data_IF_955717770243
#
_entry.id   IF_955717770243
#
_cell.length_a   1.000
_cell.length_b   1.000
_cell.length_c   1.000
_cell.angle_alpha   90.00
_cell.angle_beta   90.00
_cell.angle_gamma   90.00
#
_symmetry.space_group_name_H-M   'P 1'
#
loop_
_entity.id
_entity.type
_entity.pdbx_description
1 polymer ?
#
# COMPACT_ATOMS: atom_id res chain seq x y z
N UNK A 1 7.49 42.76 1.93
CA UNK A 1 6.57 42.04 1.06
C UNK A 1 7.11 40.81 1.48
N UNK A 2 6.62 39.54 2.01
CA UNK A 2 7.17 38.57 2.03
C UNK A 2 5.94 37.11 1.31
N UNK A 3 7.29 37.16 0.07
CA UNK A 3 6.74 36.23 -0.90
C UNK A 3 6.40 35.10 -0.21
N UNK A 4 5.39 34.26 0.12
CA UNK A 4 4.89 32.82 0.63
C UNK A 4 5.80 31.63 -0.31
N UNK A 5 5.90 30.98 0.47
CA UNK A 5 6.40 29.57 -0.18
C UNK A 5 5.95 27.95 -0.70
N UNK A 6 4.52 28.36 -0.34
CA UNK A 6 3.40 27.74 -1.10
C UNK A 6 3.52 27.24 -2.53
N UNK A 7 4.63 27.46 -3.40
CA UNK A 7 4.17 26.84 -4.70
C UNK A 7 4.42 25.67 -5.21
N UNK A 8 4.89 24.87 -4.72
CA UNK A 8 5.39 23.30 -5.01
C UNK A 8 5.09 21.94 -4.07
N UNK A 9 3.87 22.55 -3.24
CA UNK A 9 3.15 21.37 -2.38
C UNK A 9 2.80 20.39 -3.55
N UNK A 10 3.18 19.19 -3.95
CA UNK A 10 2.51 18.03 -4.45
C UNK A 10 1.46 17.35 -3.59
N UNK A 11 0.24 17.18 -4.39
CA UNK A 11 -0.84 16.48 -3.46
C UNK A 11 -0.74 15.21 -2.68
N UNK A 12 -0.90 15.52 -1.39
CA UNK A 12 -0.86 13.87 -0.37
C UNK A 12 -2.09 13.15 -0.75
N UNK A 13 -0.96 12.02 -1.27
CA UNK A 13 -1.59 10.44 -1.47
C UNK A 13 -2.43 10.93 -0.30
N UNK A 14 -3.87 10.60 -0.47
CA UNK A 14 -4.83 10.47 0.65
C UNK A 14 -4.86 8.81 1.31
N UNK A 15 -5.01 9.06 2.60
CA UNK A 15 -5.05 7.69 3.41
C UNK A 15 -6.66 7.18 2.85
N UNK A 16 -6.07 5.68 3.04
CA UNK A 16 -7.69 5.17 3.08
C UNK A 16 -9.05 5.32 3.69
N UNK A 17 -9.91 5.95 3.59
CA UNK A 17 -10.99 5.94 4.03
C UNK A 17 -11.08 5.53 5.23
N UNK A 18 -10.80 4.05 5.85
CA UNK A 18 -11.03 3.66 7.04
C UNK A 18 -9.44 2.89 7.48
N UNK A 19 -9.21 3.33 8.74
CA UNK A 19 -8.15 2.79 9.20
C UNK A 19 -8.13 1.66 9.43
N UNK A 20 -8.31 0.48 8.97
CA UNK A 20 -8.56 -1.17 9.64
C UNK A 20 -7.43 -1.19 10.35
N UNK A 21 -7.96 -2.49 11.57
CA UNK A 21 -6.90 -2.94 12.44
C UNK A 21 -5.61 -3.32 11.92
N UNK A 22 -4.44 -3.08 12.98
CA UNK A 22 -3.04 -3.39 12.65
C UNK A 22 -2.69 -4.79 12.66
N UNK A 23 -2.98 -5.65 11.77
CA UNK A 23 -2.40 -7.15 12.03
C UNK A 23 -1.09 -7.26 11.67
N UNK A 24 0.04 -7.58 13.43
CA UNK A 24 0.99 -8.24 12.63
C UNK A 24 1.37 -9.62 12.58
N UNK A 25 1.81 -10.07 11.33
CA UNK A 25 2.00 -11.19 11.46
C UNK A 25 3.85 -11.36 11.04
N UNK A 26 4.58 -12.30 11.52
CA UNK A 26 5.77 -12.91 10.62
C UNK A 26 5.65 -13.59 9.53
N UNK A 27 6.23 -12.98 8.44
CA UNK A 27 6.69 -13.31 7.36
C UNK A 27 7.80 -13.96 6.81
N UNK A 28 8.80 -14.77 6.28
CA UNK A 28 9.62 -15.35 5.91
C UNK A 28 10.31 -14.40 4.59
N UNK A 29 11.72 -14.02 4.78
CA UNK A 29 12.11 -13.12 3.69
C UNK A 29 11.37 -13.58 2.61
N UNK A 30 11.44 -14.30 1.69
CA UNK A 30 11.39 -14.81 0.44
C UNK A 30 10.10 -14.51 0.11
N UNK A 31 9.32 -15.15 1.34
CA UNK A 31 7.55 -14.55 0.67
C UNK A 31 7.07 -12.95 0.78
N UNK A 32 8.15 -12.08 1.72
CA UNK A 32 8.27 -10.39 1.58
C UNK A 32 8.66 -10.19 0.12
N UNK A 33 9.80 -11.10 -0.31
CA UNK A 33 10.02 -10.42 -1.83
C UNK A 33 9.27 -10.38 -2.82
N UNK A 34 8.31 -11.64 -2.70
CA UNK A 34 7.22 -11.83 -3.32
C UNK A 34 6.23 -11.11 -3.45
N UNK A 35 5.50 -10.37 -2.39
CA UNK A 35 4.82 -9.09 -2.51
C UNK A 35 5.28 -8.24 -2.74
N UNK A 36 6.80 -7.79 -2.23
CA UNK A 36 7.31 -6.77 -2.66
C UNK A 36 7.33 -6.66 -4.22
N UNK A 37 7.62 -8.02 -5.27
CA UNK A 37 8.31 -8.05 -6.54
C UNK A 37 6.70 -7.50 -7.04
N UNK A 38 5.41 -8.39 -6.52
CA UNK A 38 4.02 -8.20 -6.83
C UNK A 38 3.45 -7.02 -6.76
N UNK A 39 3.83 -5.89 -6.04
CA UNK A 39 3.32 -4.64 -5.71
C UNK A 39 4.04 -3.51 -6.85
N UNK A 40 5.16 -4.18 -7.31
CA UNK A 40 5.95 -3.11 -8.27
C UNK A 40 5.11 -3.10 -9.46
N UNK A 41 4.93 -4.34 -9.84
CA UNK A 41 4.19 -4.65 -11.06
C UNK A 41 2.47 -3.85 -10.69
N UNK A 42 2.13 -3.20 -9.92
CA UNK A 42 0.64 -2.65 -9.73
C UNK A 42 1.08 -1.33 -9.93
N UNK A 43 -0.32 -0.42 -11.11
CA UNK A 43 0.04 0.65 -11.38
C UNK A 43 0.02 1.73 -10.79
N UNK A 44 -0.53 1.89 -9.55
CA UNK A 44 -1.03 2.80 -8.49
C UNK A 44 0.68 2.55 -7.18
N UNK A 45 1.34 1.85 -7.59
CA UNK A 45 2.55 1.04 -7.06
C UNK A 45 1.69 1.26 -5.25
N UNK A 46 0.94 0.29 -4.96
CA UNK A 46 1.02 0.04 -3.41
C UNK A 46 1.61 0.10 -2.38
N UNK A 47 1.38 0.86 -1.19
CA UNK A 47 2.59 -0.02 0.07
C UNK A 47 2.14 -1.28 0.02
N UNK A 48 3.10 -1.65 1.03
CA UNK A 48 2.74 -3.02 1.80
C UNK A 48 1.77 -3.39 1.77
N UNK A 49 1.08 -2.68 3.52
CA UNK A 49 -0.20 -3.12 3.69
C UNK A 49 -1.28 -3.00 2.79
N UNK A 50 -1.28 -2.05 1.84
CA UNK A 50 -2.11 -2.53 0.44
C UNK A 50 -1.92 -3.73 -0.42
N UNK A 51 -0.88 -3.88 -0.81
CA UNK A 51 -0.31 -5.08 -1.55
C UNK A 51 -0.92 -6.11 -0.64
N UNK A 52 -0.82 -6.51 0.27
CA UNK A 52 -1.50 -7.60 1.36
C UNK A 52 -2.83 -7.58 1.29
N UNK A 53 -3.39 -6.52 1.51
CA UNK A 53 -5.01 -6.33 1.54
C UNK A 53 -5.28 -7.19 0.42
N UNK A 54 -5.12 -7.11 -1.18
CA UNK A 54 -5.22 -6.99 -2.13
C UNK A 54 -4.84 -8.38 -2.44
N UNK A 55 -3.75 -8.83 -2.14
CA UNK A 55 -3.58 -10.44 -2.34
C UNK A 55 -4.22 -11.15 -1.17
N UNK A 56 -4.53 -10.86 -0.01
CA UNK A 56 -5.85 -11.58 0.58
C UNK A 56 -7.24 -11.51 0.15
N UNK A 57 -7.42 -10.18 -0.47
CA UNK A 57 -8.77 -10.62 -0.88
C UNK A 57 -8.89 -11.31 -2.40
N UNK A 58 -8.12 -11.12 -3.09
CA UNK A 58 -8.17 -12.35 -4.50
C UNK A 58 -8.13 -13.43 -3.95
N UNK A 59 -6.95 -14.42 -3.05
CA UNK A 59 -6.83 -15.34 -2.49
C UNK A 59 -8.63 -15.67 -2.17
N UNK A 60 -9.21 -14.82 -1.27
CA UNK A 60 -10.58 -15.63 -0.34
C UNK A 60 -11.41 -15.35 -1.38
N UNK A 61 -11.52 -14.58 -3.05
CA UNK A 61 -12.66 -14.81 -4.08
C UNK A 61 -12.13 -16.47 -4.81
N UNK A 62 -10.61 -16.61 -5.16
CA UNK A 62 -10.54 -17.46 -5.32
C UNK A 62 -11.05 -18.98 -5.15
N UNK A 63 -10.75 -18.95 -3.54
CA UNK A 63 -11.24 -20.48 -2.71
C UNK A 63 -12.57 -20.50 -2.48
N UNK A 64 -13.42 -20.00 -3.19
CA UNK A 64 -15.04 -19.98 -3.00
C UNK A 64 -15.86 -20.99 -3.52
#
# INVERSE_FOLDING_TARGET
MIKATHVNTKARKTRATETGDLVGVRIQNDLAKQIDDWRRQENDLPGRPEAIRRLVEIGLKVKR
#
